data_IF_982578373455
#
_entry.id   IF_982578373455
#
_cell.length_a   1.000
_cell.length_b   1.000
_cell.length_c   1.000
_cell.angle_alpha   90.00
_cell.angle_beta   90.00
_cell.angle_gamma   90.00
#
_symmetry.space_group_name_H-M   'P 1'
#
loop_
_entity.id
_entity.type
_entity.pdbx_description
1 polymer ?
#
# COMPACT_ATOMS: atom_id res chain seq x y z
N UNK A 1 38.63 64.49 65.11
CA UNK A 1 39.78 63.82 64.51
C UNK A 1 39.34 62.38 64.61
N UNK A 2 39.78 62.02 63.40
CA UNK A 2 39.53 60.30 62.80
C UNK A 2 38.38 59.26 63.18
N UNK A 3 37.92 58.49 62.40
CA UNK A 3 38.16 57.29 62.18
C UNK A 3 37.66 56.01 63.05
N UNK A 4 37.02 55.04 63.07
CA UNK A 4 36.27 54.02 61.67
C UNK A 4 35.92 52.83 62.35
N UNK A 5 35.23 52.44 61.86
CA UNK A 5 34.68 50.99 62.15
C UNK A 5 33.97 50.06 63.61
N UNK A 6 33.18 49.32 63.40
CA UNK A 6 32.53 48.13 61.93
C UNK A 6 31.40 47.33 62.24
N UNK A 7 30.45 47.21 61.71
CA UNK A 7 29.72 46.31 61.39
C UNK A 7 28.41 45.13 62.40
N UNK A 8 27.29 45.04 62.08
CA UNK A 8 27.02 43.63 62.00
C UNK A 8 25.29 43.27 62.85
N UNK A 9 24.35 43.34 61.84
CA UNK A 9 23.44 42.60 61.59
C UNK A 9 22.03 41.94 61.82
N UNK A 10 20.99 42.08 61.19
CA UNK A 10 19.69 41.78 61.52
C UNK A 10 18.80 42.46 62.34
N UNK A 11 17.38 42.58 61.53
CA UNK A 11 16.48 42.39 60.18
C UNK A 11 15.35 43.43 60.58
N UNK A 12 15.13 43.64 59.56
CA UNK A 12 13.73 44.22 58.76
C UNK A 12 13.46 43.37 57.47
N UNK A 13 12.69 42.26 57.79
CA UNK A 13 11.89 41.81 56.71
C UNK A 13 11.09 42.82 55.73
N UNK A 14 11.40 42.90 54.52
CA UNK A 14 10.73 43.59 53.61
C UNK A 14 10.11 42.11 52.55
N UNK A 15 8.93 41.75 52.85
CA UNK A 15 7.89 41.19 52.14
C UNK A 15 8.64 41.72 50.96
N UNK A 16 9.04 41.47 49.64
CA UNK A 16 8.67 42.05 48.24
C UNK A 16 8.21 41.19 47.83
N UNK A 17 6.97 40.88 47.28
CA UNK A 17 6.10 40.44 46.74
C UNK A 17 6.48 40.84 45.04
N UNK A 18 7.36 39.47 44.34
CA UNK A 18 7.79 39.42 43.23
C UNK A 18 6.55 38.90 42.28
N UNK A 19 5.86 39.83 42.09
CA UNK A 19 4.78 39.13 41.03
C UNK A 19 5.60 38.72 39.79
N UNK A 20 5.52 37.57 39.63
CA UNK A 20 5.85 36.55 38.74
C UNK A 20 5.22 37.18 37.35
N UNK A 21 5.21 37.87 36.74
CA UNK A 21 4.43 37.88 35.38
C UNK A 21 5.07 36.28 34.47
N UNK A 22 3.93 35.74 34.26
CA UNK A 22 4.40 34.27 33.57
C UNK A 22 4.13 34.86 32.02
N UNK A 23 5.10 35.83 31.42
CA UNK A 23 5.24 36.10 30.14
C UNK A 23 4.95 34.45 29.68
N UNK A 24 3.97 34.43 28.90
CA UNK A 24 3.74 33.28 27.89
C UNK A 24 4.82 33.19 27.39
N UNK A 25 5.56 31.80 27.16
CA UNK A 25 6.71 31.39 25.98
C UNK A 25 5.93 31.89 24.72
N UNK A 26 6.96 33.22 23.93
CA UNK A 26 6.57 33.05 22.56
C UNK A 26 6.22 31.49 22.09
N UNK A 27 4.90 31.10 21.40
CA UNK A 27 4.65 29.92 20.81
C UNK A 27 5.56 30.35 19.54
N UNK A 28 6.77 29.20 19.74
CA UNK A 28 7.52 29.07 18.35
C UNK A 28 6.53 28.34 17.30
N UNK A 29 6.49 29.46 16.45
CA UNK A 29 5.63 29.02 15.14
C UNK A 29 6.56 28.04 14.20
N UNK A 30 6.19 27.23 14.04
CA UNK A 30 6.88 26.07 13.54
C UNK A 30 6.72 26.26 12.55
N UNK A 31 8.09 26.27 11.56
CA UNK A 31 7.95 26.16 9.76
C UNK A 31 7.29 24.73 9.08
N UNK A 32 5.72 24.81 9.43
CA UNK A 32 4.83 23.65 8.72
C UNK A 32 5.47 23.43 7.44
N UNK A 33 5.52 24.38 6.17
CA UNK A 33 6.18 23.85 4.80
C UNK A 33 7.48 23.32 5.17
N UNK A 34 8.65 23.59 5.62
CA UNK A 34 9.55 22.60 5.53
C UNK A 34 9.35 21.67 6.58
N UNK A 35 8.95 21.37 7.59
CA UNK A 35 8.91 20.33 7.83
C UNK A 35 7.86 19.32 6.91
N UNK A 36 6.78 19.32 6.37
CA UNK A 36 6.53 18.68 5.65
C UNK A 36 7.09 18.31 4.22
N UNK A 37 7.74 19.21 3.25
CA UNK A 37 9.10 19.05 2.51
C UNK A 37 10.23 18.58 2.65
N UNK A 38 10.62 18.48 3.95
CA UNK A 38 11.85 17.75 4.85
C UNK A 38 11.53 16.44 4.85
N UNK A 39 10.29 15.89 5.14
CA UNK A 39 9.35 14.97 5.25
C UNK A 39 9.64 13.76 4.13
N UNK A 40 9.40 12.68 4.32
CA UNK A 40 9.44 11.29 3.10
C UNK A 40 7.34 11.03 3.58
N UNK A 41 6.24 11.73 2.96
CA UNK A 41 5.12 11.87 2.91
C UNK A 41 4.52 10.58 2.00
N UNK A 42 4.19 9.44 2.73
CA UNK A 42 3.62 8.51 2.66
C UNK A 42 2.12 8.87 2.35
N UNK A 43 1.15 8.18 1.33
CA UNK A 43 -0.33 8.23 1.55
C UNK A 43 -0.72 6.64 1.09
N UNK A 44 -0.87 6.28 2.46
CA UNK A 44 -1.29 4.55 2.16
C UNK A 44 -2.49 3.79 1.44
N UNK A 45 -3.30 4.71 0.63
CA UNK A 45 -4.81 4.32 -0.30
C UNK A 45 -5.23 4.97 -1.20
N UNK A 46 -5.06 5.42 -2.49
CA UNK A 46 -5.68 5.76 -3.88
C UNK A 46 -6.26 5.13 -4.65
N UNK A 47 -7.49 5.63 -5.30
CA UNK A 47 -8.15 4.45 -6.19
C UNK A 47 -7.95 5.35 -7.37
N UNK A 48 -6.84 5.68 -7.72
CA UNK A 48 -6.95 6.56 -9.19
C UNK A 48 -6.57 5.80 -10.33
N UNK A 49 -5.97 4.61 -10.33
CA UNK A 49 -5.90 3.72 -11.37
C UNK A 49 -7.03 3.32 -11.75
N UNK A 50 -8.46 3.43 -11.32
CA UNK A 50 -9.37 3.15 -12.31
C UNK A 50 -10.30 4.29 -12.90
N UNK A 51 -9.36 5.40 -12.40
CA UNK A 51 -9.69 6.77 -13.22
C UNK A 51 -8.58 6.50 -14.72
N UNK A 52 -7.58 6.22 -14.68
CA UNK A 52 -6.54 6.08 -15.52
C UNK A 52 -6.93 5.39 -17.02
N UNK A 53 -7.99 4.36 -16.60
CA UNK A 53 -8.34 3.43 -17.95
C UNK A 53 -9.69 3.58 -18.73
N UNK A 54 -9.52 2.93 -19.58
CA UNK A 54 -11.14 2.98 -20.42
C UNK A 54 -12.22 2.71 -19.92
N UNK A 55 -13.25 2.84 -19.54
CA UNK A 55 -14.14 1.72 -18.51
C UNK A 55 -14.43 0.15 -19.68
N UNK A 56 -14.39 0.23 -20.73
CA UNK A 56 -15.13 -0.79 -21.77
C UNK A 56 -13.96 -1.46 -21.95
N UNK A 57 -12.81 -1.34 -21.84
CA UNK A 57 -11.37 -1.65 -22.74
C UNK A 57 -11.23 -2.11 -21.37
N UNK A 58 -10.28 -1.47 -20.58
CA UNK A 58 -9.82 -1.49 -19.34
C UNK A 58 -8.00 -1.04 -19.76
N UNK A 59 -7.98 -0.63 -20.78
CA UNK A 59 -6.49 -0.30 -21.12
C UNK A 59 -6.52 1.39 -20.48
N UNK A 60 -5.49 1.95 -20.77
CA UNK A 60 -4.72 2.68 -19.71
C UNK A 60 -5.16 3.94 -21.10
N UNK A 61 -5.78 5.06 -20.62
CA UNK A 61 -5.93 5.91 -21.87
C UNK A 61 -6.42 7.52 -21.11
N UNK A 62 -5.87 7.82 -19.84
CA UNK A 62 -5.85 8.99 -19.51
C UNK A 62 -4.07 9.03 -18.66
N UNK A 63 -3.25 9.62 -19.40
CA UNK A 63 -1.84 10.13 -18.84
C UNK A 63 -2.21 11.07 -16.86
N UNK A 64 -1.69 10.34 -15.82
CA UNK A 64 -1.68 11.50 -14.71
C UNK A 64 -0.07 12.18 -14.53
N UNK A 65 0.50 12.36 -15.47
CA UNK A 65 1.86 13.28 -15.32
C UNK A 65 1.46 14.53 -15.59
N UNK A 66 0.13 14.41 -16.70
CA UNK A 66 -0.28 16.19 -16.71
C UNK A 66 -1.61 16.32 -15.65
N UNK A 67 -1.96 17.71 -15.40
CA UNK A 67 -2.90 18.04 -14.91
C UNK A 67 -4.36 17.50 -14.98
N UNK A 68 -5.44 16.65 -14.59
CA UNK A 68 -6.49 16.15 -14.54
C UNK A 68 -7.58 16.68 -13.38
N UNK A 69 -9.14 15.97 -14.07
CA UNK A 69 -10.45 16.73 -12.70
C UNK A 69 -9.92 15.84 -11.67
N UNK A 70 -9.10 14.77 -11.51
CA UNK A 70 -9.13 13.79 -10.43
C UNK A 70 -8.87 14.56 -9.17
N UNK A 71 -8.66 13.33 -7.69
CA UNK A 71 -8.01 13.89 -6.63
C UNK A 71 -6.61 14.22 -6.62
N UNK A 72 -5.93 13.02 -7.41
CA UNK A 72 -4.69 12.39 -7.66
C UNK A 72 -4.31 12.62 -8.93
N UNK A 73 -3.00 13.34 -9.34
CA UNK A 73 -2.07 13.61 -10.25
C UNK A 73 -0.64 14.30 -10.16
N UNK A 74 0.75 13.60 -11.02
CA UNK A 74 1.61 13.89 -10.46
C UNK A 74 2.07 15.57 -10.27
N UNK A 75 1.39 16.53 -10.88
CA UNK A 75 1.58 17.94 -10.32
C UNK A 75 1.01 17.79 -8.95
N UNK A 76 -0.10 17.20 -8.79
CA UNK A 76 -1.01 17.75 -7.53
C UNK A 76 0.50 17.24 -6.39
N UNK A 77 0.54 15.86 -6.60
CA UNK A 77 1.26 14.84 -5.79
C UNK A 77 2.88 15.63 -5.26
N UNK A 78 3.30 16.51 -6.66
CA UNK A 78 4.68 17.30 -6.12
C UNK A 78 4.14 18.30 -5.50
N UNK A 79 2.88 19.47 -5.72
CA UNK A 79 2.53 20.39 -4.88
C UNK A 79 2.04 19.96 -3.38
N UNK A 80 1.49 19.03 -2.95
CA UNK A 80 1.22 18.65 -1.92
C UNK A 80 2.12 17.95 -1.02
N UNK A 81 3.61 17.56 -1.88
CA UNK A 81 4.73 17.00 -1.33
C UNK A 81 4.57 15.43 -0.81
N UNK A 82 3.43 14.82 -1.64
CA UNK A 82 3.31 13.01 -1.44
C UNK A 82 4.38 12.62 -2.27
N UNK A 83 5.16 11.79 -1.84
CA UNK A 83 6.63 11.37 -2.17
C UNK A 83 6.07 9.65 -2.35
N UNK A 84 5.37 9.32 -1.88
CA UNK A 84 5.27 7.02 -1.91
C UNK A 84 3.71 7.43 -2.06
N UNK A 85 2.66 7.11 -2.89
CA UNK A 85 1.41 7.09 -2.64
C UNK A 85 1.14 5.31 -3.01
N UNK A 86 0.41 4.95 -2.31
CA UNK A 86 0.24 3.78 -2.77
C UNK A 86 -1.18 3.74 -3.87
N UNK A 87 -0.98 2.96 -4.40
CA UNK A 87 -1.93 2.98 -6.14
C UNK A 87 -2.82 1.68 -5.42
N UNK A 88 -3.82 1.50 -5.35
CA UNK A 88 -4.69 0.41 -5.52
C UNK A 88 -5.21 0.20 -6.63
N UNK A 89 -4.95 -1.23 -6.77
CA UNK A 89 -5.66 -2.49 -7.89
C UNK A 89 -7.18 -2.88 -7.11
N UNK A 90 -8.09 -1.62 -7.29
CA UNK A 90 -9.27 -2.47 -6.53
C UNK A 90 -9.77 -3.49 -7.55
N UNK A 91 -10.23 -4.33 -7.26
CA UNK A 91 -11.68 -4.97 -7.77
C UNK A 91 -12.91 -5.66 -6.82
N UNK A 92 -14.22 -5.17 -7.10
CA UNK A 92 -15.01 -5.79 -6.82
C UNK A 92 -16.55 -6.19 -7.74
N UNK A 93 -17.62 -6.61 -7.34
CA UNK A 93 -18.74 -7.19 -8.15
C UNK A 93 -18.62 -8.14 -9.18
N UNK A 94 -17.75 -8.86 -9.77
CA UNK A 94 -17.51 -9.75 -10.35
C UNK A 94 -17.49 -11.66 -9.74
N UNK A 95 -18.33 -11.71 -9.17
CA UNK A 95 -18.69 -12.84 -8.02
C UNK A 95 -19.03 -13.58 -9.27
N UNK A 96 -18.39 -14.98 -8.80
CA UNK A 96 -18.42 -16.20 -9.72
C UNK A 96 -17.66 -15.99 -10.91
N UNK A 97 -17.15 -15.12 -11.63
CA UNK A 97 -16.43 -14.72 -13.10
C UNK A 97 -14.90 -15.01 -12.46
N UNK A 98 -14.09 -15.75 -11.97
CA UNK A 98 -12.64 -15.44 -11.38
C UNK A 98 -11.62 -14.73 -12.62
N UNK A 99 -11.86 -15.32 -13.78
CA UNK A 99 -11.10 -14.46 -14.48
C UNK A 99 -10.99 -13.56 -15.23
N UNK A 100 -12.76 -12.70 -14.99
CA UNK A 100 -12.75 -11.00 -15.06
C UNK A 100 -12.15 -10.57 -13.71
N UNK A 101 -12.49 -10.80 -12.59
CA UNK A 101 -11.91 -10.79 -11.46
C UNK A 101 -10.21 -10.47 -11.47
N UNK A 102 -9.54 -11.73 -12.12
CA UNK A 102 -7.80 -11.32 -12.43
C UNK A 102 -8.11 -10.27 -13.42
N UNK A 103 -8.63 -10.39 -14.62
CA UNK A 103 -7.99 -9.55 -15.96
C UNK A 103 -8.81 -7.99 -15.43
N UNK A 104 -9.42 -7.80 -14.35
CA UNK A 104 -9.75 -6.03 -13.90
C UNK A 104 -8.39 -5.73 -12.92
N UNK A 105 -8.00 -7.10 -11.79
CA UNK A 105 -6.88 -6.74 -10.77
C UNK A 105 -5.63 -6.24 -12.02
N UNK A 106 -5.44 -7.30 -13.33
CA UNK A 106 -4.08 -7.15 -13.73
C UNK A 106 -4.59 -5.87 -14.64
N UNK A 107 -5.40 -5.27 -15.03
CA UNK A 107 -5.58 -3.78 -16.01
C UNK A 107 -5.23 -2.59 -14.87
N UNK A 108 -5.36 -3.08 -14.08
CA UNK A 108 -5.04 -1.74 -12.74
C UNK A 108 -3.58 -1.38 -12.44
N UNK A 109 -3.34 -2.74 -12.40
CA UNK A 109 -1.28 -2.61 -12.31
C UNK A 109 -1.00 -2.17 -13.74
N UNK A 110 -1.19 -2.96 -14.16
CA UNK A 110 -1.06 -2.43 -16.04
C UNK A 110 -0.85 -1.21 -16.69
N UNK A 111 -1.82 -1.03 -15.82
CA UNK A 111 -2.25 0.99 -15.89
C UNK A 111 -1.04 1.95 -14.96
N UNK A 112 -0.60 1.65 -14.12
CA UNK A 112 0.76 2.15 -13.05
C UNK A 112 1.82 2.11 -13.79
N UNK A 113 2.42 0.34 -14.77
CA UNK A 113 3.47 0.22 -15.29
C UNK A 113 3.63 1.08 -16.51
N UNK A 114 2.33 1.60 -17.90
CA UNK A 114 2.07 2.25 -18.48
C UNK A 114 1.96 3.64 -18.08
N UNK A 115 1.55 4.48 -16.75
CA UNK A 115 1.59 5.43 -16.17
C UNK A 115 3.16 5.77 -15.88
N UNK A 116 4.18 5.03 -15.12
CA UNK A 116 5.49 4.82 -15.25
C UNK A 116 6.30 4.97 -16.68
N UNK A 117 6.12 4.26 -17.56
CA UNK A 117 6.40 4.14 -18.84
C UNK A 117 6.14 5.54 -19.66
N UNK A 118 5.33 6.10 -19.64
CA UNK A 118 4.82 7.50 -19.85
C UNK A 118 5.45 8.34 -19.01
N UNK A 119 6.09 8.93 -18.03
CA UNK A 119 6.58 9.50 -17.10
C UNK A 119 8.10 9.17 -16.37
N UNK A 120 8.82 8.75 -16.96
CA UNK A 120 10.21 8.10 -16.33
C UNK A 120 10.76 8.90 -15.58
N UNK A 121 10.95 10.13 -16.01
CA UNK A 121 11.44 11.16 -14.66
C UNK A 121 11.05 11.62 -13.77
N UNK A 122 9.47 11.40 -13.62
CA UNK A 122 9.02 12.09 -12.65
C UNK A 122 8.15 10.95 -11.58
N UNK A 123 7.94 9.55 -12.12
CA UNK A 123 7.60 8.22 -11.43
C UNK A 123 8.13 6.89 -11.52
N UNK A 124 8.56 6.15 -10.03
CA UNK A 124 9.07 5.12 -10.34
C UNK A 124 8.33 4.22 -9.07
N UNK A 125 7.91 2.84 -9.88
CA UNK A 125 7.37 1.80 -9.31
C UNK A 125 8.58 1.43 -8.20
N UNK A 126 8.00 1.05 -6.96
CA UNK A 126 8.72 0.67 -5.79
C UNK A 126 8.40 0.20 -4.93
N UNK A 127 8.68 -1.50 -5.17
CA UNK A 127 8.23 -2.06 -4.31
C UNK A 127 8.49 -2.89 -2.84
N UNK A 128 9.81 -2.00 -3.01
CA UNK A 128 11.01 -2.41 -1.62
C UNK A 128 10.92 -0.62 -0.63
N UNK A 129 11.38 -0.51 0.38
CA UNK A 129 11.69 0.81 0.93
C UNK A 129 13.05 1.37 0.64
N UNK A 130 14.09 0.28 0.14
CA UNK A 130 14.81 0.33 -0.27
C UNK A 130 14.82 1.18 -1.77
N UNK A 131 13.86 0.77 -2.58
CA UNK A 131 13.66 1.79 -3.77
C UNK A 131 12.89 3.11 -3.54
N UNK A 132 11.94 2.86 -2.58
CA UNK A 132 11.13 3.87 -1.85
C UNK A 132 11.74 5.49 -1.81
N UNK A 133 12.67 4.81 -0.92
CA UNK A 133 13.94 6.10 -0.62
C UNK A 133 14.90 6.40 -1.96
N UNK A 134 15.15 5.47 -2.60
CA UNK A 134 15.64 5.68 -3.75
C UNK A 134 15.08 6.71 -4.77
N UNK A 135 13.57 6.18 -4.94
CA UNK A 135 12.97 7.51 -6.08
C UNK A 135 12.75 8.75 -5.26
N UNK A 136 12.40 8.50 -3.75
CA UNK A 136 12.38 10.28 -2.99
C UNK A 136 13.37 10.81 -3.45
N UNK A 137 14.49 10.04 -2.97
CA UNK A 137 16.06 11.04 -3.08
C UNK A 137 16.35 11.25 -4.41
N UNK A 138 16.00 10.30 -5.62
CA UNK A 138 15.91 11.08 -7.00
C UNK A 138 14.74 12.05 -7.46
N UNK A 139 14.08 12.47 -6.49
CA UNK A 139 13.18 13.71 -6.44
C UNK A 139 11.59 13.54 -7.60
N UNK A 140 11.73 11.82 -7.20
CA UNK A 140 10.86 11.25 -8.34
C UNK A 140 9.36 11.25 -7.15
N UNK A 141 8.34 10.47 -7.66
CA UNK A 141 6.97 9.89 -6.88
C UNK A 141 7.51 7.98 -6.70
N UNK A 142 7.65 7.81 -5.91
CA UNK A 142 7.71 6.37 -5.40
C UNK A 142 6.17 5.98 -5.39
N UNK A 143 5.94 5.43 -6.48
CA UNK A 143 4.55 4.57 -6.90
C UNK A 143 4.73 3.12 -5.89
N UNK A 144 4.02 2.87 -5.21
CA UNK A 144 3.71 1.76 -4.51
C UNK A 144 2.11 1.03 -4.67
N UNK A 145 2.99 -0.12 -5.65
CA UNK A 145 1.29 -1.48 -5.96
C UNK A 145 1.20 -1.78 -4.79
N UNK A 146 -0.33 -1.76 -4.61
CA UNK A 146 -1.04 -2.47 -3.51
C UNK A 146 -2.51 -3.00 -4.35
N UNK A 147 -3.24 -3.77 -3.56
CA UNK A 147 -4.38 -4.84 -4.27
C UNK A 147 -5.55 -4.60 -2.93
N UNK A 148 -6.66 -4.12 -3.24
CA UNK A 148 -7.64 -3.77 -2.79
C UNK A 148 -9.10 -4.87 -2.95
N UNK A 149 -9.13 -5.91 -2.18
CA UNK A 149 -10.33 -6.92 -2.58
C UNK A 149 -9.06 -7.88 -3.55
N UNK A 150 -9.14 -8.89 -2.94
CA UNK A 150 -8.06 -10.20 -3.30
C UNK A 150 -9.34 -11.51 -4.26
N UNK A 151 -10.20 -11.00 -4.84
CA UNK A 151 -11.71 -12.01 -5.41
C UNK A 151 -10.83 -12.38 -6.36
N UNK A 152 -9.65 -11.96 -7.02
CA UNK A 152 -8.98 -13.35 -8.30
C UNK A 152 -8.03 -14.09 -7.75
N UNK A 153 -7.96 -14.00 -6.25
CA UNK A 153 -7.23 -15.70 -5.47
C UNK A 153 -8.64 -16.57 -4.92
N UNK A 154 -8.24 -17.71 -5.92
CA UNK A 154 -9.20 -18.78 -5.13
C UNK A 154 -8.36 -19.76 -5.44
N UNK A 155 -9.09 -21.29 -4.76
CA UNK A 155 -8.14 -22.12 -4.66
C UNK A 155 -7.33 -23.14 -5.46
N UNK A 156 -7.69 -22.89 -6.63
CA UNK A 156 -7.02 -23.78 -7.79
C UNK A 156 -5.85 -22.41 -8.06
N UNK A 157 -5.65 -21.38 -7.75
CA UNK A 157 -4.48 -20.40 -8.23
C UNK A 157 -3.77 -19.29 -7.32
N UNK A 158 -4.66 -19.32 -5.95
CA UNK A 158 -4.00 -18.34 -4.93
C UNK A 158 -2.95 -18.04 -4.91
N UNK A 159 -2.05 -19.03 -4.46
CA UNK A 159 -0.97 -18.75 -4.53
C UNK A 159 0.36 -18.72 -5.57
N UNK A 160 0.39 -19.57 -6.48
CA UNK A 160 0.40 -19.15 -7.86
C UNK A 160 0.66 -17.48 -8.39
N UNK A 161 -1.01 -17.10 -8.16
CA UNK A 161 -1.23 -16.07 -8.55
C UNK A 161 -0.69 -14.68 -7.73
N UNK A 162 -1.01 -14.95 -6.64
CA UNK A 162 -0.35 -14.09 -4.98
C UNK A 162 1.69 -13.85 -5.72
N UNK A 163 2.32 -14.77 -5.98
CA UNK A 163 3.50 -14.59 -6.53
C UNK A 163 3.64 -13.60 -7.77
N UNK A 164 2.63 -14.24 -8.51
CA UNK A 164 2.70 -13.45 -9.82
C UNK A 164 2.71 -11.59 -9.49
N UNK A 165 1.67 -11.27 -8.60
CA UNK A 165 1.23 -9.87 -7.52
C UNK A 165 2.52 -9.81 -7.00
N UNK A 166 3.66 -10.38 -6.39
CA UNK A 166 4.94 -10.25 -5.63
C UNK A 166 5.82 -9.86 -6.69
N UNK A 167 6.19 -10.52 -8.10
CA UNK A 167 6.33 -10.49 -9.03
C UNK A 167 6.27 -8.91 -10.02
N UNK A 168 5.07 -8.45 -9.88
CA UNK A 168 4.95 -7.60 -10.35
C UNK A 168 4.54 -6.19 -9.01
N UNK A 169 5.73 -6.28 -8.28
CA UNK A 169 5.77 -5.26 -7.53
C UNK A 169 4.89 -4.75 -6.18
N UNK A 170 3.61 -5.98 -6.41
CA UNK A 170 2.57 -5.68 -5.36
C UNK A 170 3.30 -5.76 -3.96
N UNK A 171 3.26 -4.33 -3.01
CA UNK A 171 3.68 -4.80 -1.65
C UNK A 171 2.53 -5.32 -0.69
N UNK A 172 1.50 -4.61 -0.86
CA UNK A 172 0.26 -4.84 0.16
C UNK A 172 -0.97 -4.76 -0.57
N UNK A 173 -1.63 -6.00 0.21
CA UNK A 173 -2.57 -6.59 -0.54
C UNK A 173 -3.85 -6.98 0.75
N UNK A 174 -4.85 -5.97 0.47
CA UNK A 174 -6.32 -6.12 0.87
C UNK A 174 -6.89 -7.20 0.97
N UNK A 175 -7.58 -8.26 1.60
CA UNK A 175 -8.36 -9.25 0.93
C UNK A 175 -9.26 -8.91 0.60
N UNK A 176 -10.12 -8.57 1.09
CA UNK A 176 -11.54 -8.11 1.05
C UNK A 176 -11.58 -7.11 0.58
N UNK A 177 -13.01 -6.46 0.14
CA UNK A 177 -13.09 -5.10 -0.19
C UNK A 177 -14.66 -5.36 1.09
N UNK A 178 -15.52 -4.91 0.67
CA UNK A 178 -17.03 -5.03 1.31
C UNK A 178 -17.69 -6.14 1.81
N UNK A 179 -17.10 -7.29 0.55
CA UNK A 179 -18.24 -8.43 0.44
C UNK A 179 -17.53 -9.74 1.19
N UNK A 180 -17.50 -10.74 0.99
CA UNK A 180 -16.60 -12.57 1.69
C UNK A 180 -16.36 -12.59 -0.05
N UNK A 181 -15.18 -13.51 0.03
CA UNK A 181 -14.85 -13.43 -1.01
C UNK A 181 -13.59 -15.16 -0.64
N UNK A 182 -13.21 -15.75 -1.28
CA UNK A 182 -12.68 -17.23 -0.69
C UNK A 182 -11.79 -17.42 0.33
N UNK A 183 -10.67 -16.15 0.41
CA UNK A 183 -10.56 -15.33 1.43
C UNK A 183 -10.82 -15.70 2.99
N UNK A 184 -12.08 -14.61 3.06
CA UNK A 184 -12.83 -14.25 4.27
C UNK A 184 -13.38 -13.62 4.10
N UNK A 185 -13.94 -13.07 4.99
CA UNK A 185 -15.04 -11.97 5.03
C UNK A 185 -15.04 -10.55 4.82
N UNK A 186 -15.82 -9.67 4.13
CA UNK A 186 -15.36 -8.24 4.29
C UNK A 186 -16.57 -7.44 5.17
N UNK A 187 -15.79 -6.71 5.67
CA UNK A 187 -17.24 -5.20 6.27
C UNK A 187 -18.45 -5.88 6.95
N UNK A 188 -18.47 -6.88 7.82
CA UNK A 188 -19.65 -7.83 8.27
C UNK A 188 -20.81 -7.70 7.56
N UNK A 189 -20.44 -7.81 6.09
CA UNK A 189 -21.56 -7.70 4.80
C UNK A 189 -22.70 -6.71 4.99
N UNK A 190 -22.47 -5.90 5.79
CA UNK A 190 -23.32 -5.05 6.00
C UNK A 190 -23.91 -3.80 4.56
N UNK A 191 -22.93 -3.91 3.53
CA UNK A 191 -23.08 -3.45 2.06
C UNK A 191 -23.48 -4.38 0.99
N UNK A 192 -23.07 -5.78 1.46
CA UNK A 192 -23.71 -7.03 0.42
C UNK A 192 -25.00 -7.64 0.78
N UNK A 193 -25.92 -7.54 2.05
CA UNK A 193 -26.41 -7.90 2.49
C UNK A 193 -28.30 -6.37 2.92
N UNK A 194 -29.06 -6.31 2.25
CA UNK A 194 -29.79 -5.23 2.69
C UNK A 194 -30.54 -5.55 4.28
N UNK A 195 -30.13 -7.33 4.96
CA UNK A 195 -30.81 -7.28 6.02
C UNK A 195 -29.85 -7.15 7.43
N UNK A 196 -28.70 -6.68 6.94
CA UNK A 196 -27.52 -6.77 7.72
C UNK A 196 -27.40 -7.84 9.03
N UNK A 197 -27.58 -8.93 8.14
CA UNK A 197 -27.40 -10.36 8.94
C UNK A 197 -26.16 -10.24 9.19
N UNK A 198 -26.35 -10.53 11.26
CA UNK A 198 -24.52 -10.57 11.52
C UNK A 198 -24.18 -11.87 10.56
N UNK A 199 -22.76 -11.61 10.29
CA UNK A 199 -21.98 -12.85 9.82
C UNK A 199 -21.07 -13.35 11.01
N UNK A 200 -20.90 -15.04 11.10
CA UNK A 200 -20.24 -15.61 11.81
C UNK A 200 -18.88 -16.24 11.06
N UNK A 201 -18.82 -15.63 9.56
CA UNK A 201 -17.88 -16.12 8.56
C UNK A 201 -16.46 -15.31 9.42
N UNK A 202 -15.24 -15.23 8.56
CA UNK A 202 -14.36 -15.08 9.44
C UNK A 202 -13.14 -15.36 8.41
N UNK A 203 -11.90 -15.61 8.72
CA UNK A 203 -10.59 -16.15 7.92
C UNK A 203 -10.81 -17.71 7.18
N UNK A 204 -10.89 -17.83 5.97
CA UNK A 204 -10.90 -19.30 5.23
C UNK A 204 -9.45 -19.93 5.55
N UNK A 205 -9.78 -21.35 5.38
CA UNK A 205 -8.29 -22.15 5.23
C UNK A 205 -7.64 -21.95 3.83
N UNK A 206 -7.58 -21.30 3.13
CA UNK A 206 -7.46 -20.48 2.02
C UNK A 206 -6.58 -19.11 2.50
N UNK A 207 -7.94 -18.34 2.84
CA UNK A 207 -7.23 -17.33 3.03
C UNK A 207 -5.68 -17.33 4.26
N UNK A 208 -5.91 -18.35 5.68
CA UNK A 208 -4.66 -18.67 6.29
C UNK A 208 -3.73 -18.82 5.91
N UNK A 209 -3.45 -19.95 4.53
CA UNK A 209 -2.41 -20.29 3.79
C UNK A 209 -1.67 -18.85 3.13
N UNK A 210 -2.71 -18.16 2.66
CA UNK A 210 -2.41 -16.98 1.62
C UNK A 210 -1.78 -16.03 2.78
N UNK A 211 -2.30 -15.86 4.09
CA UNK A 211 -1.68 -15.16 4.90
C UNK A 211 -0.11 -15.48 5.23
N UNK A 212 -0.26 -17.00 5.52
CA UNK A 212 0.88 -17.07 5.60
C UNK A 212 2.13 -16.90 4.73
N UNK A 213 2.12 -17.14 3.26
CA UNK A 213 2.77 -17.46 2.44
C UNK A 213 2.97 -15.58 1.85
N UNK A 214 1.70 -14.41 2.22
CA UNK A 214 2.61 -13.43 2.44
C UNK A 214 3.12 -12.81 3.10
N UNK A 215 3.38 -13.59 4.46
CA UNK A 215 4.57 -13.09 5.46
C UNK A 215 5.40 -13.63 5.06
N UNK A 216 5.62 -14.39 4.49
CA UNK A 216 6.96 -15.57 3.72
C UNK A 216 8.15 -14.68 2.60
N UNK A 217 6.70 -14.33 1.72
CA UNK A 217 7.48 -13.39 0.25
C UNK A 217 7.37 -11.67 0.87
N UNK A 218 7.10 -11.19 1.90
CA UNK A 218 7.09 -10.16 2.78
C UNK A 218 6.40 -9.00 1.86
N UNK A 219 4.95 -9.53 1.61
CA UNK A 219 4.13 -9.33 1.16
C UNK A 219 3.29 -8.63 2.82
N UNK A 220 3.15 -7.03 2.96
CA UNK A 220 2.06 -6.38 3.70
C UNK A 220 0.50 -7.28 3.99
N UNK A 221 -0.32 -7.61 4.87
CA UNK A 221 -1.45 -8.15 5.00
C UNK A 221 -2.60 -6.59 5.23
N UNK A 222 -3.10 -6.38 4.51
CA UNK A 222 -4.10 -5.17 5.04
C UNK A 222 -5.14 -5.60 5.26
N UNK A 223 -5.78 -5.17 6.64
CA UNK A 223 -6.97 -5.17 7.34
C UNK A 223 -7.93 -4.31 7.16
N UNK A 224 -7.96 -3.07 6.29
CA UNK A 224 -9.05 -2.42 5.81
C UNK A 224 -10.33 -3.24 5.11
N UNK A 225 -10.64 -2.83 5.07
CA UNK A 225 -12.19 -3.69 4.83
C UNK A 225 -12.66 -4.79 5.41
N UNK A 226 -12.13 -5.55 5.93
CA UNK A 226 -12.02 -7.31 6.72
C UNK A 226 -13.58 -7.33 8.06
N UNK A 227 -13.98 -7.75 7.94
CA UNK A 227 -14.91 -8.25 8.70
C UNK A 227 -14.03 -8.33 10.68
N UNK A 228 -14.97 -8.18 11.34
CA UNK A 228 -14.39 -8.22 12.69
C UNK A 228 -13.73 -9.45 12.98
N UNK A 229 -14.47 -10.39 12.67
CA UNK A 229 -14.22 -12.24 12.87
C UNK A 229 -12.87 -11.75 12.31
N UNK A 230 -12.56 -11.93 10.75
CA UNK A 230 -11.56 -12.18 9.95
C UNK A 230 -9.91 -11.22 9.76
N UNK A 231 -10.45 -9.94 10.90
CA UNK A 231 -9.57 -8.98 11.50
C UNK A 231 -8.44 -10.34 12.85
N UNK A 232 -9.68 -10.78 13.56
CA UNK A 232 -8.92 -11.52 14.51
C UNK A 232 -8.32 -12.92 14.43
N UNK A 233 -8.88 -13.34 13.30
CA UNK A 233 -8.45 -14.32 12.79
C UNK A 233 -6.93 -14.61 12.44
N UNK A 234 -7.12 -13.22 11.17
CA UNK A 234 -5.49 -12.81 10.43
C UNK A 234 -4.58 -12.71 12.00
N UNK A 235 -5.03 -11.95 12.64
CA UNK A 235 -3.86 -11.43 13.85
C UNK A 235 -3.63 -12.68 14.52
N UNK A 236 -4.05 -13.99 14.46
CA UNK A 236 -3.88 -15.42 14.84
C UNK A 236 -2.97 -16.16 13.76
N UNK A 237 -2.81 -15.90 13.04
CA UNK A 237 -2.21 -16.28 11.88
C UNK A 237 -0.78 -15.50 11.16
N UNK A 238 -0.93 -14.47 11.23
CA UNK A 238 0.49 -13.51 10.58
C UNK A 238 1.25 -13.45 11.68
N UNK A 239 2.75 -13.64 11.29
CA UNK A 239 3.83 -13.27 12.08
C UNK A 239 4.44 -11.80 11.58
N UNK A 240 3.92 -11.49 10.92
CA UNK A 240 4.51 -10.11 10.30
C UNK A 240 2.78 -8.87 10.82
N UNK A 241 3.64 -7.63 10.69
CA UNK A 241 2.94 -7.04 10.85
C UNK A 241 1.77 -6.28 9.99
N UNK A 242 0.91 -5.99 10.44
CA UNK A 242 0.00 -5.69 9.17
C UNK A 242 -0.32 -4.38 9.23
N UNK A 243 -1.24 -3.72 8.32
CA UNK A 243 -1.71 -2.42 7.93
C UNK A 243 -3.13 -2.33 7.65
N UNK A 244 -3.45 -1.74 8.24
CA UNK A 244 -5.07 -0.90 8.08
C UNK A 244 -4.55 0.18 7.03
N UNK A 245 -5.04 0.12 5.68
CA UNK A 245 -4.25 1.19 4.43
C UNK A 245 -5.18 3.00 4.31
N UNK A 246 -6.87 2.02 4.80
CA UNK A 246 -7.39 3.25 5.28
C UNK A 246 -8.34 3.09 5.92
N UNK A 247 -8.41 3.41 7.01
CA UNK A 247 -9.59 3.02 8.38
C UNK A 247 -9.90 4.41 9.19
N UNK A 248 -10.66 4.65 9.75
CA UNK A 248 -11.07 5.51 11.21
C UNK A 248 -10.96 4.84 12.34
N UNK A 249 -11.13 5.24 13.45
CA UNK A 249 -11.09 4.73 14.48
C UNK A 249 -12.40 4.27 15.13
N UNK A 250 -13.23 3.41 15.79
CA UNK A 250 -14.71 3.28 15.96
C UNK A 250 -15.28 4.15 17.27
N UNK A 251 -14.45 4.53 18.24
CA UNK A 251 -14.14 4.83 19.04
C UNK A 251 -14.76 6.48 19.49
N UNK A 252 -14.22 6.90 18.16
CA UNK A 252 -14.35 8.57 17.54
C UNK A 252 -16.15 8.39 16.95
N UNK A 253 -16.41 7.52 15.77
CA UNK A 253 -17.13 7.34 14.92
C UNK A 253 -17.58 6.35 15.00
N UNK A 254 -18.73 5.62 15.44
CA UNK A 254 -19.31 4.81 15.25
C UNK A 254 -19.86 3.45 13.99
N UNK A 255 -18.62 3.83 12.99
CA UNK A 255 -18.92 3.10 11.57
C UNK A 255 -18.16 1.98 11.86
N UNK A 256 -18.65 0.84 10.77
CA UNK A 256 -18.19 -0.30 10.72
C UNK A 256 -17.08 -0.29 9.94
N UNK A 257 -16.58 0.29 9.23
CA UNK A 257 -15.48 0.68 8.70
C UNK A 257 -13.99 0.77 9.16
N UNK A 258 -14.66 1.23 10.52
CA UNK A 258 -13.61 1.62 11.58
C UNK A 258 -12.75 0.72 12.72
N UNK A 259 -11.80 0.95 12.76
CA UNK A 259 -11.75 -0.25 13.77
C UNK A 259 -11.80 0.44 15.30
N UNK A 260 -12.17 -0.94 15.88
CA UNK A 260 -12.52 -0.87 17.39
C UNK A 260 -11.07 -0.86 18.36
N UNK A 261 -11.43 -0.07 19.65
CA UNK A 261 -10.41 0.15 20.70
C UNK A 261 -9.58 -1.39 20.24
N UNK A 262 -10.01 -2.60 20.95
CA UNK A 262 -9.66 -3.53 20.42
C UNK A 262 -8.85 -4.26 19.61
N UNK A 263 -9.40 -3.68 18.40
CA UNK A 263 -8.62 -4.06 17.00
C UNK A 263 -7.20 -3.29 17.07
N UNK A 264 -7.25 -2.01 17.89
CA UNK A 264 -6.39 -0.98 17.17
C UNK A 264 -4.84 -1.46 18.75
N UNK A 265 -5.59 -2.22 19.84
CA UNK A 265 -4.50 -2.28 20.89
C UNK A 265 -4.15 -3.97 20.13
N UNK A 266 -4.60 -4.47 19.34
CA UNK A 266 -4.13 -5.94 18.81
C UNK A 266 -3.11 -5.36 17.55
N UNK A 267 -3.37 -4.51 16.71
CA UNK A 267 -2.23 -3.69 16.11
C UNK A 267 -1.25 -3.16 16.29
N UNK A 268 -1.18 -2.66 17.61
CA UNK A 268 -0.30 -2.44 18.30
C UNK A 268 0.75 -3.16 18.73
N UNK A 269 0.08 -4.14 19.42
CA UNK A 269 0.73 -5.35 19.71
C UNK A 269 1.45 -6.07 19.06
N UNK A 270 1.02 -6.16 17.61
CA UNK A 270 1.30 -6.96 16.20
C UNK A 270 2.60 -6.23 15.65
N UNK A 271 2.40 -4.85 16.05
CA UNK A 271 4.13 -4.02 15.64
C UNK A 271 2.92 -2.96 14.11
N UNK A 272 2.05 -2.83 14.00
CA UNK A 272 1.28 -2.69 12.59
C UNK A 272 0.77 -1.60 12.63
N UNK A 273 0.13 -1.02 11.91
CA UNK A 273 -0.08 0.75 11.40
C UNK A 273 -1.58 1.19 11.02
N UNK A 274 -1.99 1.62 11.85
CA UNK A 274 -3.27 2.22 11.02
C UNK A 274 -3.17 3.77 10.19
N UNK A 275 -3.62 3.62 8.74
CA UNK A 275 -3.49 4.87 7.74
C UNK A 275 -4.99 5.25 8.33
N UNK A 276 -5.01 6.42 9.20
CA UNK A 276 -6.07 7.44 9.01
C UNK A 276 -6.72 7.59 7.55
N UNK A 277 -8.24 7.22 7.18
CA UNK A 277 -8.69 7.50 6.23
C UNK A 277 -9.33 9.16 6.13
N UNK A 278 -9.41 10.07 4.69
CA UNK A 278 -9.99 11.25 4.79
C UNK A 278 -11.51 10.97 4.58
N UNK A 279 -12.25 10.03 4.77
CA UNK A 279 -13.32 9.80 4.20
C UNK A 279 -14.18 10.74 5.25
N UNK A 280 -14.85 11.63 5.19
CA UNK A 280 -16.20 12.17 6.24
C UNK A 280 -17.07 11.53 6.45
N UNK A 281 -17.56 10.66 5.82
CA UNK A 281 -18.37 9.42 6.42
C UNK A 281 -18.55 8.83 7.70
N UNK A 282 -16.88 8.50 7.68
CA UNK A 282 -16.57 7.86 8.38
C UNK A 282 -15.62 8.13 9.87
N UNK A 283 -15.36 9.94 9.47
CA UNK A 283 -14.65 10.83 10.48
C UNK A 283 -15.64 11.37 11.68
N UNK A 284 -17.02 11.95 10.54
CA UNK A 284 -17.47 12.62 11.67
C UNK A 284 -19.39 12.44 10.96
N UNK A 285 -20.13 13.53 11.95
CA UNK A 285 -21.36 13.58 11.61
C UNK A 285 -22.02 14.85 10.51
N UNK A 286 -21.02 15.36 10.52
CA UNK A 286 -20.50 16.55 9.44
C UNK A 286 -20.27 16.00 8.12
N UNK A 287 -21.39 16.27 7.23
CA UNK A 287 -21.37 15.72 5.73
C UNK A 287 -20.24 16.14 5.03
N UNK A 288 -19.75 17.47 5.61
CA UNK A 288 -18.85 18.49 4.99
C UNK A 288 -17.13 17.96 5.10
N UNK A 289 -17.34 17.66 6.50
CA UNK A 289 -16.08 16.77 6.68
C UNK A 289 -14.42 18.33 6.64
N UNK A 290 -13.81 18.35 7.70
CA UNK A 290 -12.50 19.21 7.48
C UNK A 290 -11.30 18.32 8.29
N UNK A 291 -10.18 18.44 7.11
CA UNK A 291 -8.92 18.36 8.10
C UNK A 291 -8.95 18.23 9.85
N UNK A 292 -9.29 19.01 10.31
CA UNK A 292 -9.67 18.74 12.03
C UNK A 292 -9.76 17.40 12.45
N UNK A 293 -10.86 17.10 11.58
CA UNK A 293 -11.76 15.79 11.96
C UNK A 293 -11.07 14.44 11.63
N UNK A 294 -9.93 14.55 10.61
CA UNK A 294 -9.18 13.47 10.32
C UNK A 294 -8.30 13.37 11.33
N UNK A 295 -7.28 14.69 11.95
CA UNK A 295 -6.59 14.80 12.90
C UNK A 295 -7.06 14.80 14.23
N UNK A 296 -8.56 14.99 14.75
CA UNK A 296 -8.86 14.08 15.72
C UNK A 296 -8.88 12.38 15.73
N UNK A 297 -9.13 11.82 14.73
CA UNK A 297 -8.63 10.07 14.35
C UNK A 297 -7.41 9.87 14.67
N UNK A 298 -6.40 11.23 14.03
CA UNK A 298 -5.32 10.59 14.39
C UNK A 298 -4.57 11.22 16.09
N UNK A 299 -4.90 11.73 16.28
CA UNK A 299 -4.96 12.43 17.88
C UNK A 299 -5.54 10.82 18.86
N UNK A 300 -6.95 10.72 18.58
CA UNK A 300 -7.44 9.49 19.19
C UNK A 300 -6.16 8.31 19.42
N UNK A 301 -5.94 8.07 17.87
CA UNK A 301 -5.13 6.65 17.20
C UNK A 301 -3.87 6.94 18.43
N UNK A 302 -3.07 7.99 18.08
CA UNK A 302 -1.77 8.52 18.82
C UNK A 302 -1.77 8.36 20.36
N UNK A 303 -3.07 8.25 21.45
CA UNK A 303 -3.14 8.24 22.26
C UNK A 303 -3.32 6.90 22.94
N UNK A 304 -4.48 6.11 21.97
CA UNK A 304 -4.46 4.77 22.59
C UNK A 304 -2.87 4.06 22.20
N UNK A 305 -2.59 4.05 21.42
CA UNK A 305 -1.60 3.20 20.79
C UNK A 305 -0.31 3.04 20.01
N UNK A 306 -0.24 4.87 20.13
CA UNK A 306 1.21 5.19 20.49
C UNK A 306 1.54 6.13 18.79
N UNK A 307 2.59 7.04 19.05
CA UNK A 307 2.80 7.44 17.94
C UNK A 307 3.23 6.63 16.80
N UNK A 308 3.92 5.79 17.07
CA UNK A 308 4.76 4.35 16.18
C UNK A 308 4.10 4.00 15.30
N UNK A 309 2.69 4.02 15.39
CA UNK A 309 1.43 2.93 14.67
C UNK A 309 0.23 3.77 14.14
N UNK A 310 0.67 5.06 13.78
CA UNK A 310 -0.29 5.70 12.75
C UNK A 310 0.20 6.83 11.66
N UNK A 311 -0.53 6.83 10.99
CA UNK A 311 -0.07 7.04 9.47
C UNK A 311 -1.27 8.14 8.55
N UNK A 312 -1.54 8.12 7.54
CA UNK A 312 -2.18 8.91 6.41
C UNK A 312 -2.28 7.98 5.36
N UNK A 313 -4.14 7.87 5.05
CA UNK A 313 -4.14 6.97 4.19
C UNK A 313 -5.70 7.61 3.26
N UNK A 314 -5.33 8.30 2.58
CA UNK A 314 -6.38 9.23 2.21
C UNK A 314 -8.04 9.01 1.10
N UNK A 315 -7.55 7.83 0.86
CA UNK A 315 -8.89 7.27 0.16
C UNK A 315 -8.69 7.99 -1.86
N UNK A 316 -8.05 8.85 -1.85
CA UNK A 316 -8.27 9.50 -3.34
C UNK A 316 -8.84 9.04 -4.09
N UNK A 317 -9.78 9.67 -5.11
CA UNK A 317 -10.47 9.20 -6.16
C UNK A 317 -11.36 8.09 -5.60
N UNK A 318 -11.08 7.29 -5.03
CA UNK A 318 -12.15 6.39 -3.97
C UNK A 318 -13.55 6.86 -2.92
N UNK A 319 -13.35 8.16 -2.31
CA UNK A 319 -14.11 8.18 -1.51
C UNK A 319 -13.88 10.08 -1.93
N UNK A 320 -15.30 10.74 -1.14
CA UNK A 320 -15.65 12.30 -1.00
C UNK A 320 -14.29 12.49 -0.03
N UNK A 321 -13.99 13.74 -0.13
CA UNK A 321 -12.96 13.83 0.81
C UNK A 321 -13.23 15.55 1.53
N UNK A 322 -12.75 15.99 2.75
CA UNK A 322 -13.00 16.54 3.57
C UNK A 322 -12.91 17.92 3.05
N UNK A 323 -13.74 19.20 3.11
CA UNK A 323 -13.83 20.23 2.28
C UNK A 323 -12.82 21.38 1.94
N UNK A 324 -11.95 21.45 2.74
CA UNK A 324 -10.90 21.86 3.10
C UNK A 324 -9.13 21.18 2.62
N UNK A 325 -9.61 19.99 2.17
CA UNK A 325 -8.93 19.13 1.78
C UNK A 325 -9.18 18.25 0.45
N UNK A 326 -9.29 18.86 -1.27
CA UNK A 326 -10.42 18.40 -1.63
C UNK A 326 -9.59 17.76 -2.77
N UNK A 327 -8.33 17.71 -2.90
CA UNK A 327 -7.58 16.56 -3.45
C UNK A 327 -5.54 16.82 -2.99
N UNK A 328 -4.76 15.98 -3.83
CA UNK A 328 -3.33 15.54 -3.27
C UNK A 328 -2.51 16.81 -2.70
N UNK A 329 -2.93 18.25 -3.90
CA UNK A 329 -1.69 19.15 -3.74
C UNK A 329 -2.57 19.79 -2.22
N UNK A 330 -3.33 19.43 -1.71
CA UNK A 330 -3.74 20.10 -0.33
C UNK A 330 -2.97 19.44 1.01
N UNK A 331 -2.69 18.51 0.97
CA UNK A 331 -1.68 17.50 1.95
C UNK A 331 -1.23 18.77 3.04
N UNK A 332 -0.31 19.55 3.02
CA UNK A 332 0.09 20.24 3.70
C UNK A 332 -0.97 20.85 4.71
N UNK A 333 -2.18 20.60 4.57
CA UNK A 333 -3.05 21.15 5.58
C UNK A 333 -3.21 20.39 6.76
N UNK A 334 -2.90 19.02 6.65
CA UNK A 334 -2.75 18.18 7.74
C UNK A 334 -1.49 18.83 8.68
N UNK A 335 -0.20 18.68 7.92
CA UNK A 335 0.64 18.98 8.61
C UNK A 335 0.71 20.28 9.06
N UNK A 336 -0.22 21.56 8.89
CA UNK A 336 -0.41 22.42 9.99
C UNK A 336 -1.38 22.80 10.81
N UNK A 337 -2.50 21.36 10.74
CA UNK A 337 -3.37 20.84 11.64
C UNK A 337 -2.42 20.07 12.72
N UNK A 338 -1.80 19.77 12.48
CA UNK A 338 -0.83 19.10 13.39
C UNK A 338 -0.08 19.75 14.49
N UNK A 339 0.72 20.47 13.53
CA UNK A 339 1.91 21.37 14.09
C UNK A 339 0.77 22.48 15.03
N UNK A 340 -0.28 22.73 14.84
CA UNK A 340 -1.29 23.81 15.47
C UNK A 340 -1.69 23.12 16.98
N UNK A 341 -1.67 21.87 16.66
CA UNK A 341 -1.82 21.00 18.17
C UNK A 341 -1.17 20.83 19.03
N UNK A 342 0.09 21.55 18.90
CA UNK A 342 1.42 21.25 19.39
C UNK A 342 2.55 20.10 19.00
N UNK A 343 2.07 18.96 17.82
CA UNK A 343 2.83 18.30 17.59
C UNK A 343 4.37 18.39 17.21
N UNK A 344 5.50 18.03 17.54
CA UNK A 344 6.84 18.17 17.30
C UNK A 344 7.31 17.79 15.74
N UNK A 345 8.16 18.52 15.05
CA UNK A 345 8.76 18.26 14.25
C UNK A 345 8.41 16.38 14.00
N UNK A 346 9.45 15.95 14.70
CA UNK A 346 9.86 14.85 15.09
C UNK A 346 8.60 13.96 14.61
N UNK A 347 7.73 13.86 15.61
CA UNK A 347 6.54 13.50 15.66
C UNK A 347 5.62 13.69 13.96
N UNK A 348 5.55 15.16 13.76
CA UNK A 348 4.72 15.04 12.28
C UNK A 348 5.43 14.34 10.79
N UNK A 349 6.60 14.19 11.30
CA UNK A 349 7.61 13.15 10.48
C UNK A 349 7.38 11.58 10.26
N UNK A 350 6.56 11.12 11.20
CA UNK A 350 6.37 9.87 11.91
C UNK A 350 5.38 9.73 11.35
N UNK A 351 4.59 10.54 11.62
CA UNK A 351 2.84 10.45 11.03
C UNK A 351 2.76 11.02 9.73
N UNK A 352 3.38 11.44 9.25
CA UNK A 352 3.19 11.36 7.13
C UNK A 352 3.88 10.58 6.62
N UNK A 353 4.86 9.32 7.16
CA UNK A 353 5.48 8.74 6.10
C UNK A 353 6.26 7.94 7.23
N UNK A 354 6.95 8.51 8.43
CA UNK A 354 8.15 7.73 9.23
C UNK A 354 7.17 6.42 9.91
N UNK A 355 6.43 5.73 9.81
CA UNK A 355 5.76 4.98 10.67
C UNK A 355 5.30 3.72 8.99
N UNK A 356 5.20 4.18 7.82
CA UNK A 356 4.65 3.64 7.02
C UNK A 356 5.74 2.74 6.49
N UNK A 357 7.08 3.41 6.40
CA UNK A 357 8.39 2.76 6.01
C UNK A 357 8.59 2.35 7.13
N UNK A 358 8.64 2.70 8.55
CA UNK A 358 8.68 1.43 9.07
C UNK A 358 8.35 -0.07 9.07
N UNK A 359 6.94 0.14 9.39
CA UNK A 359 6.35 -1.04 8.76
C UNK A 359 6.54 -1.90 7.73
N UNK A 360 6.70 -1.09 6.43
CA UNK A 360 7.07 -1.36 4.91
C UNK A 360 8.84 -2.63 5.97
N UNK A 361 9.09 -1.83 6.23
CA UNK A 361 10.37 -2.53 6.44
C UNK A 361 10.69 -4.06 7.64
N UNK A 362 10.09 -4.02 8.62
CA UNK A 362 9.56 -5.00 9.56
C UNK A 362 8.82 -6.06 8.86
N UNK A 363 8.08 -5.55 7.45
CA UNK A 363 7.53 -6.71 7.14
C UNK A 363 8.40 -7.51 6.03
N UNK A 364 9.30 -6.73 5.28
CA UNK A 364 10.33 -7.23 4.28
C UNK A 364 11.53 -8.13 5.43
N UNK A 365 11.64 -7.93 7.03
CA UNK A 365 12.55 -8.36 7.41
C UNK A 365 12.19 -9.72 8.15
N UNK A 366 10.67 -10.12 8.30
CA UNK A 366 9.63 -11.18 8.30
C UNK A 366 9.65 -11.78 7.18
N UNK A 367 10.21 -11.50 6.26
CA UNK A 367 10.20 -12.37 4.93
C UNK A 367 11.32 -13.35 5.00
N UNK A 368 10.69 -14.62 4.98
CA UNK A 368 11.71 -16.18 4.83
C UNK A 368 12.81 -15.94 3.44
N UNK A 369 12.50 -15.13 2.32
CA UNK A 369 13.16 -14.80 1.16
C UNK A 369 13.33 -13.42 1.29
N UNK A 370 14.96 -13.11 0.85
CA UNK A 370 15.55 -11.83 1.00
C UNK A 370 14.39 -11.00 -0.48
N UNK A 371 13.98 -10.20 -0.19
CA UNK A 371 13.10 -9.55 -1.60
C UNK A 371 14.09 -9.02 -2.25
N UNK A 372 15.51 -8.41 -2.11
CA UNK A 372 16.75 -7.89 -2.71
C UNK A 372 17.63 -9.00 -3.51
N UNK A 373 17.17 -10.16 -3.19
CA UNK A 373 18.18 -11.57 -3.88
C UNK A 373 17.57 -11.85 -4.78
N UNK A 374 16.57 -11.31 -5.50
CA UNK A 374 15.89 -11.49 -6.71
C UNK A 374 16.75 -12.18 -8.12
N UNK A 375 16.97 -13.01 -8.89
CA UNK A 375 17.85 -12.94 -10.15
C UNK A 375 19.11 -12.35 -10.45
N UNK A 376 19.81 -13.09 -9.83
CA UNK A 376 21.34 -12.51 -10.68
C UNK A 376 21.88 -13.57 -11.60
N UNK A 377 21.07 -14.74 -12.09
CA UNK A 377 21.05 -15.63 -12.97
C UNK A 377 20.55 -16.83 -12.44
N UNK A 378 19.63 -17.92 -13.48
CA UNK A 378 19.98 -17.20 -14.96
C UNK A 378 19.28 -16.12 -15.38
N UNK A 379 19.29 -15.85 -16.60
CA UNK A 379 18.42 -14.20 -16.79
C UNK A 379 17.44 -15.14 -17.92
N UNK A 380 16.30 -14.10 -17.46
CA UNK A 380 15.39 -14.59 -18.40
C UNK A 380 14.74 -13.33 -19.55
N UNK A 381 14.11 -13.67 -20.81
CA UNK A 381 14.18 -12.62 -21.77
C UNK A 381 12.78 -13.16 -22.09
N UNK A 382 11.32 -12.83 -21.54
CA UNK A 382 10.14 -12.73 -22.21
C UNK A 382 10.01 -12.02 -24.03
N UNK A 383 9.45 -13.22 -24.80
CA UNK A 383 8.82 -12.37 -25.57
C UNK A 383 8.32 -11.01 -25.89
N UNK A 384 7.61 -10.74 -24.85
CA UNK A 384 6.61 -9.80 -24.52
C UNK A 384 6.86 -8.84 -23.53
N UNK A 385 5.89 -7.33 -23.85
CA UNK A 385 6.31 -6.04 -23.47
C UNK A 385 5.81 -6.43 -22.42
N UNK A 386 5.37 -5.59 -21.24
CA UNK A 386 4.80 -5.49 -20.18
C UNK A 386 3.54 -4.64 -21.09
N UNK A 387 2.16 -4.77 -20.49
CA UNK A 387 1.03 -4.38 -20.94
C UNK A 387 0.66 -4.71 -22.77
N UNK A 388 1.94 -5.88 -23.31
CA UNK A 388 1.83 -5.79 -24.85
C UNK A 388 -0.08 -6.59 -24.96
N UNK A 389 -0.55 -5.76 -26.04
CA UNK A 389 -1.85 -6.18 -26.97
C UNK A 389 -1.45 -7.64 -27.85
N UNK A 390 -2.35 -8.42 -27.95
CA UNK A 390 -2.07 -9.70 -28.96
C UNK A 390 -3.35 -10.42 -29.42
N UNK A 391 -3.53 -10.52 -30.73
CA UNK A 391 -4.79 -11.19 -31.21
C UNK A 391 -5.46 -12.28 -31.41
N UNK A 392 -4.72 -13.32 -29.95
CA UNK A 392 -4.56 -14.50 -30.11
C UNK A 392 -5.14 -15.03 -28.81
N UNK A 393 -6.10 -15.87 -28.69
CA UNK A 393 -6.78 -16.18 -27.15
C UNK A 393 -5.94 -17.63 -26.73
N UNK A 394 -5.18 -18.43 -27.54
CA UNK A 394 -4.27 -19.35 -26.96
C UNK A 394 -2.50 -18.93 -27.78
N UNK A 395 -1.81 -17.96 -27.04
CA UNK A 395 -0.70 -17.96 -27.24
C UNK A 395 0.17 -18.73 -27.37
N UNK A 396 1.41 -18.45 -28.17
CA UNK A 396 2.72 -19.10 -27.88
C UNK A 396 3.73 -18.16 -27.05
N UNK A 397 3.38 -18.95 -25.97
CA UNK A 397 4.33 -18.09 -24.51
C UNK A 397 5.66 -18.43 -24.75
N UNK A 398 6.55 -17.59 -24.97
CA UNK A 398 7.98 -17.52 -25.31
C UNK A 398 9.13 -16.44 -24.28
N UNK A 399 9.95 -17.43 -23.96
CA UNK A 399 11.19 -16.76 -23.30
C UNK A 399 12.46 -17.38 -23.72
N UNK A 400 14.15 -16.06 -23.57
CA UNK A 400 14.79 -16.96 -23.99
C UNK A 400 15.60 -16.76 -22.22
N UNK A 401 16.21 -18.08 -22.39
CA UNK A 401 17.36 -18.21 -21.48
C UNK A 401 18.90 -17.71 -21.17
N UNK A 402 19.07 -17.08 -20.67
CA UNK A 402 20.51 -16.58 -20.78
C UNK A 402 21.30 -16.47 -19.84
N UNK A 403 22.48 -17.67 -19.93
CA UNK A 403 23.31 -17.57 -18.61
C UNK A 403 24.52 -16.63 -18.62
N UNK A 404 24.90 -15.40 -18.34
CA UNK A 404 26.38 -14.95 -18.83
C UNK A 404 27.05 -15.22 -18.50
N UNK A 405 27.34 -15.43 -17.54
CA UNK A 405 28.91 -16.33 -16.89
C UNK A 405 27.67 -17.43 -15.55
N UNK A 406 27.54 -18.58 -15.99
CA UNK A 406 27.08 -19.39 -14.49
C UNK A 406 27.27 -21.05 -14.88
N UNK A 407 26.40 -21.56 -14.02
CA UNK A 407 26.30 -23.33 -14.49
C UNK A 407 25.21 -23.03 -14.97
N UNK A 408 24.77 -24.63 -15.99
CA UNK A 408 23.55 -24.41 -17.06
C UNK A 408 22.35 -24.26 -16.02
N UNK A 409 21.58 -24.01 -16.77
CA UNK A 409 19.88 -24.03 -16.17
C UNK A 409 19.82 -25.38 -15.61
N UNK A 410 18.60 -25.44 -14.51
CA UNK A 410 18.42 -26.72 -14.55
C UNK A 410 17.13 -26.68 -14.94
N UNK A 411 16.77 -27.79 -15.83
CA UNK A 411 15.80 -27.96 -16.92
C UNK A 411 14.53 -28.18 -16.08
N UNK A 412 14.83 -28.98 -15.05
CA UNK A 412 13.86 -29.46 -14.20
C UNK A 412 12.88 -28.41 -13.64
N UNK A 413 13.48 -27.85 -13.65
CA UNK A 413 13.01 -26.44 -12.66
C UNK A 413 12.22 -25.00 -13.39
N UNK A 414 12.27 -25.59 -15.27
CA UNK A 414 11.66 -24.44 -15.51
C UNK A 414 9.65 -24.52 -15.42
N UNK A 415 9.62 -23.87 -15.47
CA UNK A 415 8.06 -23.46 -15.62
C UNK A 415 7.31 -22.47 -16.33
N UNK A 416 6.08 -22.20 -16.80
CA UNK A 416 5.30 -21.20 -16.93
C UNK A 416 4.40 -21.00 -15.77
N UNK A 417 4.29 -19.96 -15.82
CA UNK A 417 2.75 -19.80 -15.11
C UNK A 417 1.74 -18.63 -15.76
N UNK A 418 0.59 -18.96 -15.43
CA UNK A 418 -0.57 -18.01 -16.18
C UNK A 418 -1.57 -18.54 -15.33
N UNK A 419 -2.14 -16.68 -15.41
CA UNK A 419 -2.99 -16.78 -14.38
C UNK A 419 -2.92 -17.45 -12.44
N UNK A 420 -2.27 -17.81 -12.44
CA UNK A 420 -1.31 -18.73 -11.41
C UNK A 420 -1.08 -20.11 -11.23
N UNK A 421 -1.54 -20.37 -12.44
CA UNK A 421 -1.45 -21.77 -12.81
C UNK A 421 -0.24 -22.19 -13.40
N UNK A 422 0.24 -23.21 -13.17
CA UNK A 422 1.75 -23.74 -13.52
C UNK A 422 1.31 -24.77 -14.87
N UNK A 423 2.53 -24.17 -15.57
CA UNK A 423 2.49 -25.84 -16.62
C UNK A 423 4.04 -25.93 -16.84
N UNK A 424 4.30 -27.13 -17.43
CA UNK A 424 5.62 -27.83 -17.99
C UNK A 424 5.74 -27.10 -19.51
N UNK A 425 6.61 -25.98 -19.53
CA UNK A 425 6.89 -25.94 -20.68
C UNK A 425 7.89 -26.74 -21.91
N UNK A 426 7.60 -26.63 -23.19
CA UNK A 426 9.01 -27.04 -23.73
C UNK A 426 10.41 -26.26 -23.57
N UNK A 427 11.15 -26.75 -23.98
CA UNK A 427 12.79 -25.93 -23.95
C UNK A 427 13.16 -26.40 -25.06
N UNK A 428 14.30 -25.44 -25.76
CA UNK A 428 14.91 -25.81 -26.89
C UNK A 428 16.59 -25.52 -26.57
N UNK A 429 17.09 -26.71 -26.24
CA UNK A 429 18.58 -26.35 -25.67
C UNK A 429 19.52 -25.64 -26.33
N UNK A 430 19.09 -25.87 -28.09
CA UNK A 430 19.94 -25.12 -29.09
C UNK A 430 19.89 -24.02 -29.41
N UNK A 431 18.51 -23.26 -28.99
CA UNK A 431 18.21 -21.88 -28.99
C UNK A 431 18.08 -21.17 -27.38
N UNK A 432 18.49 -21.88 -26.24
CA UNK A 432 18.07 -21.94 -25.03
C UNK A 432 16.94 -20.97 -24.72
N UNK A 433 16.00 -21.46 -25.30
CA UNK A 433 14.46 -21.08 -25.84
C UNK A 433 13.31 -21.96 -24.85
N UNK A 434 12.49 -21.24 -23.61
CA UNK A 434 11.53 -21.91 -23.26
C UNK A 434 10.28 -21.54 -23.88
N UNK A 435 9.27 -22.51 -24.28
CA UNK A 435 8.18 -22.15 -24.94
C UNK A 435 7.03 -22.85 -24.20
N UNK A 436 5.63 -22.46 -24.57
CA UNK A 436 4.49 -22.96 -24.38
C UNK A 436 3.44 -22.39 -25.23
N UNK A 437 3.00 -23.43 -25.80
CA UNK A 437 1.47 -23.72 -26.47
C UNK A 437 0.41 -23.61 -25.72
N UNK A 438 -0.35 -22.49 -25.39
CA UNK A 438 -2.06 -22.76 -24.76
C UNK A 438 -2.93 -23.47 -25.86
N UNK A 439 -3.00 -25.06 -24.70
CA UNK A 439 -4.39 -25.39 -25.74
C UNK A 439 -5.70 -24.47 -25.88
N UNK A 440 -6.08 -24.06 -24.38
CA UNK A 440 -7.09 -23.73 -23.64
C UNK A 440 -7.52 -22.20 -24.29
N UNK A 441 -8.59 -21.49 -24.79
CA UNK A 441 -8.77 -20.13 -24.57
C UNK A 441 -8.65 -19.65 -23.12
N UNK A 442 -7.73 -18.33 -23.58
CA UNK A 442 -8.03 -17.48 -22.26
C UNK A 442 -9.09 -16.60 -22.21
N UNK A 443 -9.73 -16.53 -21.11
CA UNK A 443 -11.16 -15.91 -20.74
C UNK A 443 -10.70 -14.78 -20.53
N UNK A 444 -11.80 -13.15 -20.56
CA UNK A 444 -11.09 -11.92 -20.65
C UNK A 444 -9.96 -11.47 -21.50
N UNK A 445 -9.62 -10.62 -20.74
CA UNK A 445 -8.92 -9.84 -22.00
C UNK A 445 -7.60 -9.66 -21.39
N UNK A 446 -6.87 -9.24 -19.87
CA UNK A 446 -5.78 -9.40 -19.44
C UNK A 446 -4.74 -10.67 -18.20
N UNK A 447 -4.03 -10.84 -18.99
CA UNK A 447 -3.34 -12.28 -18.42
C UNK A 447 -2.17 -11.89 -18.13
N UNK A 448 -1.99 -12.19 -17.37
CA UNK A 448 -0.29 -12.81 -16.74
C UNK A 448 0.61 -13.80 -16.85
N UNK A 449 1.48 -13.72 -17.35
CA UNK A 449 2.45 -14.46 -17.45
C UNK A 449 3.74 -14.55 -16.74
N UNK A 450 4.28 -15.85 -16.12
CA UNK A 450 5.53 -15.60 -15.66
C UNK A 450 6.57 -16.88 -16.06
N UNK A 451 7.79 -16.13 -16.17
CA UNK A 451 8.89 -17.83 -16.78
C UNK A 451 9.38 -17.73 -15.65
N UNK A 452 10.03 -19.03 -15.13
CA UNK A 452 10.53 -19.47 -14.22
C UNK A 452 11.71 -20.42 -14.39
N UNK A 453 12.85 -19.56 -13.84
CA UNK A 453 14.33 -20.91 -14.30
C UNK A 453 15.20 -20.70 -13.01
N UNK A 454 15.69 -21.99 -12.45
CA UNK A 454 16.92 -22.06 -11.70
C UNK A 454 17.64 -22.53 -12.14
N UNK A 455 18.94 -21.99 -11.56
CA UNK A 455 20.15 -22.54 -11.88
C UNK A 455 20.34 -23.59 -11.18
N UNK A 456 21.77 -24.36 -11.44
CA UNK A 456 21.93 -25.99 -10.58
C UNK A 456 22.32 -25.92 -9.20
N UNK A 457 22.53 -24.30 -8.58
CA UNK A 457 22.88 -24.38 -7.49
C UNK A 457 21.61 -23.74 -6.88
N UNK A 458 20.43 -23.65 -7.26
CA UNK A 458 19.26 -23.35 -6.99
C UNK A 458 18.24 -22.38 -6.97
N UNK A 459 19.12 -21.06 -7.20
CA UNK A 459 18.69 -19.66 -7.44
C UNK A 459 17.61 -19.74 -8.68
N UNK A 460 16.82 -19.23 -7.86
CA UNK A 460 15.45 -19.05 -9.04
C UNK A 460 15.48 -17.64 -9.68
N UNK A 461 14.97 -17.59 -11.01
CA UNK A 461 14.48 -16.45 -11.44
C UNK A 461 13.19 -16.35 -12.13
N UNK A 462 12.58 -15.28 -11.78
CA UNK A 462 11.13 -14.88 -12.36
C UNK A 462 10.90 -13.75 -12.94
N UNK A 463 10.64 -14.08 -14.65
CA UNK A 463 10.00 -12.81 -15.06
C UNK A 463 8.89 -12.61 -15.12
N UNK A 464 8.08 -11.58 -14.74
CA UNK A 464 6.26 -11.66 -15.14
C UNK A 464 5.89 -10.73 -15.80
N UNK A 465 4.85 -10.85 -17.07
CA UNK A 465 4.18 -9.87 -17.81
C UNK A 465 3.14 -9.71 -17.88
N UNK A 466 2.32 -8.68 -17.65
CA UNK A 466 0.76 -8.67 -18.31
C UNK A 466 0.76 -8.50 -19.65
N UNK A 467 -0.20 -9.16 -20.22
CA UNK A 467 -0.53 -8.56 -21.64
C UNK A 467 -2.05 -8.66 -22.07
N UNK A 468 -2.68 -8.01 -22.72
CA UNK A 468 -4.09 -8.05 -23.34
C UNK A 468 -4.17 -8.41 -24.73
N UNK A 469 -5.69 -8.92 -24.55
CA UNK A 469 -5.92 -9.89 -25.82
C UNK A 469 -7.16 -8.92 -26.33
N UNK A 470 -6.72 -8.33 -27.57
CA UNK A 470 -7.27 -7.40 -28.54
C UNK A 470 -8.77 -8.35 -29.35
N UNK A 471 -9.50 -7.57 -29.77
CA UNK A 471 -10.91 -8.48 -30.51
C UNK A 471 -10.71 -9.01 -31.66
#
# INVERSE_FOLDING_TARGET
MQRKFLYLVVAILFLSFTSTSVLAQPVEVQDTESIHFDATVIDGHNDTMMKVINEDTWLPETDIGDETSFQLDIPKLQTGGIDAPFFAAYTSGYYDNNPRSISRTLALINALYWTEEQNPDDLNISSTTKEIRQAVKDNKIAAIPTIEGAYSLQEHNALGLLHQYDDLGVTVLGFNWNYSNALGEGADRVYGDSERTPSEGGLTALGAEVAQEMNDIGMAIDVSHMSRNTFWDVMEVTEAPVIASHSGVNGMKNHQRNLTDEQLLALEENGGLINIVFYPAFLTDDSEGYVKDVVDHVEYAVDLIGIDHVGLGSDFDGASMPSDLQNASEMPGITEELASRGYSKQEIEKLLGGNALRVLKEVEKAAKYDPYERGVSPVIKPDYEMGEIIDVRTPLLKADIATKKGPAVDENSLKVIVDGITYEPDYNEETSTLSLQLEEDLQERFHVVTFEAANKTGKVTRETRIFYIGD
#
